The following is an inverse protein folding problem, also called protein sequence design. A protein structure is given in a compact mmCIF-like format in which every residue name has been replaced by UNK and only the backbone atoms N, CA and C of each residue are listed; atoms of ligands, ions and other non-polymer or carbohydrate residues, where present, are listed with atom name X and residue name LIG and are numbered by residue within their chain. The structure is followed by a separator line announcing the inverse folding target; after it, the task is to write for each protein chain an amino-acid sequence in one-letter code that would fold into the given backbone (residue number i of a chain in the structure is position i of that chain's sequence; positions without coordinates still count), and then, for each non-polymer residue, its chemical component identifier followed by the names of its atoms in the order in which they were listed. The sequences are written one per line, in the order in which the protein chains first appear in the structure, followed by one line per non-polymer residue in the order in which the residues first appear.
data_IF_627481390411
#
_entry.id   IF_627481390411
#
_cell.length_a   1.000
_cell.length_b   1.000
_cell.length_c   1.000
_cell.angle_alpha   90.00
_cell.angle_beta   90.00
_cell.angle_gamma   90.00
#
_symmetry.space_group_name_H-M   'P 1'
#
loop_
_entity.id
_entity.type
_entity.pdbx_description
1 polymer ?
#
# COMPACT_ATOMS: atom_id res chain seq x y z
N UNK A 1 11.61 -81.35 23.04
CA UNK A 1 10.58 -81.22 21.76
C UNK A 1 9.37 -79.92 21.72
N UNK A 2 8.85 -79.98 22.62
CA UNK A 2 7.47 -79.33 23.30
C UNK A 2 7.87 -78.01 23.13
N UNK A 3 9.38 -77.58 23.28
CA UNK A 3 9.17 -75.73 23.99
C UNK A 3 9.68 -75.15 22.74
N UNK A 4 10.39 -75.87 21.62
CA UNK A 4 10.21 -75.01 20.34
C UNK A 4 9.14 -74.95 19.95
N UNK A 5 7.81 -75.50 19.70
CA UNK A 5 6.44 -75.54 18.99
C UNK A 5 5.51 -74.58 19.62
N UNK A 6 5.78 -73.69 21.03
CA UNK A 6 5.29 -72.61 21.81
C UNK A 6 5.87 -71.47 21.32
N UNK A 7 7.05 -71.35 21.02
CA UNK A 7 7.33 -70.17 20.15
C UNK A 7 6.87 -69.63 18.91
N UNK A 8 6.82 -70.70 17.94
CA UNK A 8 6.28 -70.53 16.90
C UNK A 8 5.23 -70.11 16.41
N UNK A 9 4.09 -70.58 17.19
CA UNK A 9 3.16 -70.69 17.44
C UNK A 9 2.53 -68.59 18.23
N UNK A 10 3.17 -68.24 18.62
CA UNK A 10 3.44 -66.88 19.41
C UNK A 10 4.01 -65.76 18.49
N UNK A 11 4.99 -66.37 17.62
CA UNK A 11 5.58 -65.77 16.20
C UNK A 11 4.79 -65.28 15.02
N UNK A 12 3.77 -66.47 14.84
CA UNK A 12 2.80 -66.27 13.86
C UNK A 12 1.90 -65.38 14.08
N UNK A 13 1.01 -65.62 15.50
CA UNK A 13 0.23 -64.80 15.74
C UNK A 13 0.37 -63.14 15.84
N UNK A 14 1.55 -63.08 15.99
CA UNK A 14 2.23 -61.53 16.28
C UNK A 14 2.32 -61.11 14.80
N UNK A 15 3.37 -61.67 14.23
CA UNK A 15 3.37 -61.79 12.54
C UNK A 15 1.59 -61.42 11.81
N UNK A 16 0.53 -62.02 12.91
CA UNK A 16 -1.00 -62.07 11.81
C UNK A 16 -1.79 -60.62 12.16
N UNK A 17 -1.55 -60.64 13.43
CA UNK A 17 -1.66 -58.95 14.28
C UNK A 17 -1.05 -57.74 13.55
N UNK A 18 0.55 -57.47 13.12
CA UNK A 18 0.71 -57.00 12.43
C UNK A 18 0.22 -56.67 10.66
N UNK A 19 -0.30 -57.47 10.25
CA UNK A 19 -0.79 -57.68 8.90
C UNK A 19 -2.36 -56.98 8.96
N UNK A 20 -3.07 -56.71 10.08
CA UNK A 20 -3.94 -56.26 10.39
C UNK A 20 -4.59 -55.14 10.22
N UNK A 21 -3.66 -54.28 10.74
CA UNK A 21 -3.27 -52.63 11.25
C UNK A 21 -2.42 -52.08 9.52
N UNK A 22 -2.62 -52.76 8.46
CA UNK A 22 -2.06 -51.83 7.31
C UNK A 22 -3.20 -51.45 7.31
N UNK A 23 -3.18 -49.47 7.11
CA UNK A 23 -4.23 -48.46 6.52
C UNK A 23 -4.28 -49.47 5.02
N UNK A 24 -5.12 -49.75 4.79
CA UNK A 24 -6.03 -50.00 3.69
C UNK A 24 -6.14 -48.37 2.68
N UNK A 25 -4.87 -48.67 2.04
CA UNK A 25 -4.66 -47.33 0.92
C UNK A 25 -5.07 -47.81 -0.37
N UNK A 26 -6.50 -47.53 -0.45
CA UNK A 26 -7.35 -47.88 -1.51
C UNK A 26 -8.30 -46.65 -1.76
N UNK A 27 -7.21 -45.34 -1.61
CA UNK A 27 -7.83 -44.58 -2.57
C UNK A 27 -7.20 -44.25 -3.80
N UNK A 28 -7.46 -44.43 -4.65
CA UNK A 28 -7.31 -43.07 -5.77
C UNK A 28 -6.87 -41.79 -5.64
N UNK A 29 -5.55 -41.57 -4.84
CA UNK A 29 -5.15 -40.00 -4.25
C UNK A 29 -4.66 -40.07 -5.82
N UNK A 30 -5.46 -39.25 -6.62
CA UNK A 30 -5.15 -38.09 -7.62
C UNK A 30 -3.93 -36.80 -6.76
N UNK A 31 -3.08 -36.97 -6.40
CA UNK A 31 -2.08 -36.09 -5.53
C UNK A 31 -2.94 -34.46 -5.81
N UNK A 32 -3.64 -33.92 -5.00
CA UNK A 32 -3.81 -32.35 -5.16
C UNK A 32 -2.98 -31.35 -6.03
N UNK A 33 -3.62 -31.26 -7.23
CA UNK A 33 -3.16 -30.70 -8.36
C UNK A 33 -3.67 -28.66 -8.21
N UNK A 34 -3.05 -27.89 -7.88
CA UNK A 34 -3.03 -26.43 -7.84
C UNK A 34 -3.40 -26.00 -9.18
N UNK A 35 -4.64 -25.06 -9.68
CA UNK A 35 -5.21 -24.60 -10.49
C UNK A 35 -4.19 -24.11 -11.45
N UNK A 36 -4.24 -23.91 -12.45
CA UNK A 36 -3.11 -23.15 -13.47
C UNK A 36 -3.41 -22.11 -13.06
N UNK A 37 -4.77 -21.34 -13.03
CA UNK A 37 -5.15 -20.24 -12.59
C UNK A 37 -5.49 -20.13 -11.03
N UNK A 38 -5.08 -19.23 -10.26
CA UNK A 38 -5.59 -18.98 -8.92
C UNK A 38 -6.52 -17.97 -8.94
N UNK A 39 -7.59 -18.16 -8.72
CA UNK A 39 -8.84 -17.08 -8.21
C UNK A 39 -8.33 -16.20 -6.89
N UNK A 40 -8.01 -15.30 -6.97
CA UNK A 40 -7.32 -14.74 -5.68
C UNK A 40 -8.80 -13.22 -5.68
N UNK A 41 -9.46 -13.29 -4.16
CA UNK A 41 -10.63 -11.90 -3.67
C UNK A 41 -9.74 -11.25 -2.63
N UNK A 42 -9.50 -10.14 -2.72
CA UNK A 42 -9.03 -8.76 -2.23
C UNK A 42 -9.49 -7.53 -1.49
N UNK A 43 -9.13 -6.53 -0.86
CA UNK A 43 -9.77 -5.59 -0.70
C UNK A 43 -8.77 -4.63 -1.21
N UNK A 44 -9.06 -3.31 -1.73
CA UNK A 44 -8.24 -2.50 -1.73
C UNK A 44 -8.16 -1.88 -0.21
N UNK A 45 -6.65 -1.79 0.23
CA UNK A 45 -5.96 -1.49 1.25
C UNK A 45 -4.69 -1.19 1.13
N UNK A 46 -3.81 -0.37 2.15
CA UNK A 46 -2.50 0.24 1.99
C UNK A 46 -1.78 -1.14 2.34
N UNK A 47 -2.33 -2.12 2.77
CA UNK A 47 -1.60 -3.68 3.22
C UNK A 47 -1.97 -4.27 2.31
N UNK A 48 -3.21 -4.57 1.71
CA UNK A 48 -3.31 -6.12 1.39
C UNK A 48 -3.26 -5.36 -0.61
N UNK A 49 -3.93 -4.56 -0.86
CA UNK A 49 -3.82 -4.25 -2.84
C UNK A 49 -4.22 -3.06 -2.91
N UNK A 50 -3.18 -2.71 -3.76
CA UNK A 50 -3.57 -1.01 -4.09
C UNK A 50 -2.65 -0.63 -5.44
N UNK A 51 -2.89 0.50 -6.36
CA UNK A 51 -2.47 0.25 -7.81
C UNK A 51 -1.85 1.92 -7.31
N UNK A 52 -0.51 1.96 -7.67
CA UNK A 52 0.57 3.29 -7.51
C UNK A 52 0.89 3.63 -8.48
N UNK A 53 1.22 4.99 -9.17
CA UNK A 53 1.49 5.06 -10.56
C UNK A 53 1.64 4.09 -11.56
N UNK A 54 0.58 3.29 -11.89
CA UNK A 54 0.04 2.07 -13.00
C UNK A 54 0.51 1.01 -12.45
N UNK A 55 1.30 0.40 -11.13
CA UNK A 55 1.66 -0.60 -10.96
C UNK A 55 0.78 -0.86 -10.09
N UNK A 56 1.15 -2.00 -9.26
CA UNK A 56 -0.27 -2.93 -8.54
C UNK A 56 0.82 -3.26 -7.33
N UNK A 57 0.75 -2.73 -5.89
CA UNK A 57 1.44 -2.66 -5.36
C UNK A 57 0.65 -3.84 -4.01
N UNK A 58 1.38 -4.02 -3.03
CA UNK A 58 0.24 -4.54 -1.36
C UNK A 58 1.27 -5.25 -1.08
N UNK A 59 1.33 -5.68 0.26
CA UNK A 59 1.93 -6.47 1.23
C UNK A 59 1.48 -8.31 0.50
N UNK A 60 0.46 -8.10 0.85
CA UNK A 60 -0.19 -9.57 0.40
C UNK A 60 -0.53 -9.83 -0.56
N UNK A 61 -0.71 -8.94 -2.09
CA UNK A 61 -0.03 -8.95 -3.32
C UNK A 61 1.29 -9.50 -3.62
N UNK A 62 2.32 -8.66 -3.50
CA UNK A 62 3.38 -9.30 -3.15
C UNK A 62 3.70 -10.92 -3.00
N UNK A 63 3.27 -11.57 -1.66
CA UNK A 63 3.51 -12.47 -0.92
C UNK A 63 2.79 -13.38 -1.82
N UNK A 64 1.22 -13.07 -2.46
CA UNK A 64 1.02 -14.11 -3.54
C UNK A 64 1.46 -14.04 -4.75
N UNK A 65 1.89 -13.25 -4.72
CA UNK A 65 2.87 -13.01 -6.22
C UNK A 65 4.10 -14.07 -6.37
N UNK A 66 4.45 -13.95 -5.46
CA UNK A 66 6.25 -14.46 -4.66
C UNK A 66 5.36 -16.32 -4.37
N UNK A 67 4.23 -16.71 -3.87
CA UNK A 67 3.48 -18.37 -4.16
C UNK A 67 3.35 -18.83 -5.33
N UNK A 68 2.60 -17.85 -6.48
CA UNK A 68 2.25 -17.96 -7.73
C UNK A 68 3.65 -18.72 -9.15
N UNK A 69 4.50 -17.77 -8.05
CA UNK A 69 5.90 -18.07 -9.18
C UNK A 69 6.61 -19.03 -8.66
N UNK A 70 5.96 -19.00 -7.15
CA UNK A 70 7.18 -21.01 -6.67
C UNK A 70 6.33 -22.08 -7.58
N UNK A 71 5.08 -22.22 -7.35
CA UNK A 71 4.24 -23.04 -7.79
C UNK A 71 3.93 -23.05 -9.33
N UNK A 72 4.39 -21.95 -10.29
CA UNK A 72 4.31 -21.58 -11.80
C UNK A 72 2.88 -21.72 -11.70
N UNK A 73 2.11 -21.29 -11.39
CA UNK A 73 0.59 -20.76 -11.54
C UNK A 73 0.23 -19.07 -11.74
N UNK A 74 -0.88 -19.14 -12.81
CA UNK A 74 -1.21 -17.64 -12.57
C UNK A 74 -2.45 -16.89 -12.11
N UNK A 75 -2.47 -15.96 -11.64
CA UNK A 75 -3.60 -15.00 -10.64
C UNK A 75 -4.49 -14.47 -11.67
N UNK A 76 -5.33 -14.57 -10.96
CA UNK A 76 -6.52 -13.74 -11.46
C UNK A 76 -7.20 -13.12 -9.83
N UNK A 77 -7.06 -11.37 -10.04
CA UNK A 77 -7.88 -10.73 -8.67
C UNK A 77 -8.89 -10.66 -9.40
N UNK A 78 -9.75 -10.34 -8.35
CA UNK A 78 -11.39 -10.21 -7.85
C UNK A 78 -11.21 -9.46 -6.54
N UNK A 79 -11.30 -8.14 -6.90
CA UNK A 79 -11.43 -6.96 -5.95
C UNK A 79 -12.72 -6.50 -5.43
N UNK A 80 -12.89 -6.99 -4.02
CA UNK A 80 -14.41 -6.95 -3.04
C UNK A 80 -14.65 -5.56 -2.66
N UNK A 81 -15.77 -5.10 -2.62
CA UNK A 81 -15.52 -3.62 -1.76
C UNK A 81 -16.21 -4.08 -0.41
N UNK A 82 -16.45 -4.73 0.06
CA UNK A 82 -16.81 -4.71 1.34
C UNK A 82 -16.23 -6.30 2.37
N UNK A 83 -16.04 -6.36 3.44
CA UNK A 83 -15.79 -8.12 4.14
C UNK A 83 -16.99 -8.82 3.59
N UNK A 84 -17.99 -8.54 3.55
CA UNK A 84 -19.09 -9.09 3.56
C UNK A 84 -19.01 -9.79 2.12
N UNK A 85 -18.44 -9.14 1.18
CA UNK A 85 -19.08 -9.05 -0.19
C UNK A 85 -17.32 -10.01 -0.48
N UNK A 86 -16.04 -10.02 0.34
CA UNK A 86 -15.07 -10.62 -0.35
C UNK A 86 -15.51 -12.01 0.44
N UNK A 87 -16.01 -12.08 1.52
CA UNK A 87 -16.53 -13.41 2.29
C UNK A 87 -17.44 -14.56 1.56
N UNK A 88 -18.74 -13.33 0.36
CA UNK A 88 -18.90 -14.58 -0.65
C UNK A 88 -18.59 -14.88 -2.03
N UNK A 89 -17.58 -14.01 -1.99
CA UNK A 89 -16.51 -14.90 -3.59
C UNK A 89 -16.00 -16.12 -2.96
N UNK A 90 -15.91 -16.10 -1.90
CA UNK A 90 -14.94 -17.55 -1.38
C UNK A 90 -15.94 -18.70 -1.31
N UNK A 91 -17.10 -18.50 0.22
CA UNK A 91 -18.09 -19.20 0.06
C UNK A 91 -18.65 -19.63 -1.50
N UNK A 92 -19.10 -18.72 -2.37
CA UNK A 92 -19.87 -19.29 -3.69
C UNK A 92 -18.75 -20.05 -5.05
N UNK A 93 -17.71 -20.06 -4.47
CA UNK A 93 -16.27 -20.66 -4.79
C UNK A 93 -16.23 -19.18 -6.42
N UNK A 94 -16.51 -18.08 -6.37
CA UNK A 94 -16.01 -16.79 -7.50
C UNK A 94 -14.30 -16.93 -7.29
N UNK A 95 -14.00 -17.21 -6.22
CA UNK A 95 -12.46 -17.02 -5.75
C UNK A 95 -12.08 -18.02 -4.88
N UNK A 96 -11.01 -18.60 -4.98
CA UNK A 96 -10.46 -19.74 -4.48
C UNK A 96 -9.42 -19.74 -3.15
N UNK A 97 -9.00 -18.71 -3.03
CA UNK A 97 -8.11 -17.68 -1.69
C UNK A 97 -8.65 -16.36 -1.71
N UNK A 98 -8.64 -15.98 -0.38
CA UNK A 98 -8.83 -14.58 0.29
C UNK A 98 -7.46 -13.99 0.27
N UNK A 99 -6.64 -13.25 0.29
CA UNK A 99 -5.24 -12.57 0.50
C UNK A 99 -5.90 -11.27 1.38
N UNK A 100 -6.62 -10.63 1.84
CA UNK A 100 -6.53 -10.19 2.84
C UNK A 100 -6.87 -10.15 4.84
N UNK A 101 -6.41 -9.74 5.53
CA UNK A 101 -6.75 -9.87 7.20
C UNK A 101 -7.80 -10.23 7.52
N UNK A 102 -8.67 -11.75 7.49
CA UNK A 102 -9.83 -11.88 7.92
C UNK A 102 -9.50 -12.75 9.07
N UNK A 103 -10.33 -12.19 10.10
CA UNK A 103 -10.03 -12.20 11.84
C UNK A 103 -10.53 -13.40 11.85
N UNK A 104 -9.66 -14.01 13.39
CA UNK A 104 -9.72 -15.79 13.20
C UNK A 104 -10.27 -15.84 14.75
N UNK A 105 -11.57 -15.88 14.52
CA UNK A 105 -12.69 -15.63 15.23
C UNK A 105 -13.81 -16.66 15.07
N UNK A 106 -14.33 -16.95 16.46
CA UNK A 106 -15.67 -18.19 16.35
C UNK A 106 -16.39 -17.71 14.92
N UNK A 107 -16.97 -16.48 14.96
CA UNK A 107 -18.00 -15.92 13.58
C UNK A 107 -17.46 -16.46 12.39
N UNK A 108 -16.04 -15.98 11.98
CA UNK A 108 -15.49 -15.83 11.01
C UNK A 108 -15.27 -17.64 10.76
N UNK A 109 -14.69 -18.50 11.80
CA UNK A 109 -14.50 -20.22 11.45
C UNK A 109 -15.01 -20.68 11.39
N UNK A 110 -16.73 -20.46 11.38
CA UNK A 110 -17.98 -21.05 10.88
C UNK A 110 -18.31 -20.79 9.35
N UNK A 111 -17.40 -19.59 8.84
CA UNK A 111 -17.58 -19.15 6.91
C UNK A 111 -16.37 -19.67 6.45
N UNK A 112 -15.16 -19.79 6.90
CA UNK A 112 -14.06 -19.92 6.03
C UNK A 112 -12.52 -20.63 6.77
N UNK A 113 -12.16 -21.33 5.94
CA UNK A 113 -11.10 -22.24 6.74
C UNK A 113 -9.88 -20.64 6.63
N UNK A 114 -9.00 -20.26 7.66
CA UNK A 114 -7.97 -19.93 7.92
C UNK A 114 -6.49 -20.25 7.09
N UNK A 115 -6.07 -19.81 6.97
CA UNK A 115 -4.40 -20.75 6.16
C UNK A 115 -3.12 -19.43 5.94
N UNK A 116 -2.11 -19.98 6.00
CA UNK A 116 -0.81 -18.55 5.81
C UNK A 116 -0.41 -18.44 7.12
N UNK A 117 0.03 -17.23 6.84
CA UNK A 117 0.51 -16.57 8.04
C UNK A 117 -0.27 -15.66 8.81
N UNK A 118 -0.25 -16.48 10.18
CA UNK A 118 -1.15 -15.15 10.75
C UNK A 118 -0.73 -14.01 11.57
N UNK A 119 -1.46 -13.14 11.08
CA UNK A 119 -0.67 -11.68 11.73
C UNK A 119 -1.57 -11.57 12.81
N UNK A 120 -0.74 -10.49 13.84
CA UNK A 120 -1.60 -10.03 15.31
C UNK A 120 -1.28 -8.41 14.99
N UNK A 121 -3.11 -7.69 14.81
CA UNK A 121 -2.57 -6.44 14.88
C UNK A 121 -3.30 -5.97 16.46
N UNK A 122 -3.41 -4.76 16.53
CA UNK A 122 -4.02 -4.24 17.70
C UNK A 122 -4.44 -2.64 17.68
N UNK A 123 -4.98 -2.02 18.03
CA UNK A 123 -5.13 -0.63 18.12
C UNK A 123 -3.72 -0.01 18.78
N UNK A 124 -3.98 1.12 18.59
CA UNK A 124 -2.34 2.10 18.82
C UNK A 124 -3.14 3.68 18.58
N UNK A 125 -2.58 4.49 19.76
CA UNK A 125 -2.93 5.97 19.94
C UNK A 125 -1.73 6.29 18.90
N UNK A 126 -2.28 7.54 17.80
CA UNK A 126 -1.40 8.47 17.32
C UNK A 126 -1.43 9.30 17.77
N UNK A 127 0.10 10.15 18.29
CA UNK A 127 0.00 11.13 18.67
C UNK A 127 1.73 11.91 18.11
N UNK A 128 1.73 13.34 18.33
CA UNK A 128 3.12 13.64 17.91
C UNK A 128 4.20 13.06 18.90
N UNK A 129 5.24 12.66 17.76
CA UNK A 129 6.71 12.51 18.67
C UNK A 129 7.61 13.78 19.38
N UNK A 130 6.91 14.74 18.98
CA UNK A 130 7.73 16.24 19.28
C UNK A 130 7.09 16.76 20.59
N UNK A 131 6.15 16.25 21.22
CA UNK A 131 5.25 16.63 22.35
C UNK A 131 5.58 15.44 23.82
N UNK A 132 5.13 15.88 24.72
CA UNK A 132 4.93 15.21 25.88
C UNK A 132 4.19 13.92 25.81
N UNK A 133 4.43 12.93 25.41
CA UNK A 133 3.89 11.57 24.92
C UNK A 133 3.10 11.01 26.25
N UNK A 134 1.58 10.58 25.96
CA UNK A 134 1.04 9.76 27.01
C UNK A 134 1.61 8.01 26.49
N UNK A 135 2.03 7.58 27.68
CA UNK A 135 2.54 6.21 27.64
C UNK A 135 1.38 5.43 28.44
N UNK A 136 0.47 5.53 28.99
CA UNK A 136 -0.17 4.99 29.69
C UNK A 136 -1.82 5.55 29.38
N UNK A 137 -2.64 4.17 28.94
CA UNK A 137 -3.97 4.69 29.03
C UNK A 137 -4.98 5.47 30.18
N UNK A 138 -4.62 5.74 31.02
CA UNK A 138 -5.07 6.53 31.99
C UNK A 138 -4.96 8.14 32.23
N UNK A 139 -4.13 8.19 30.93
CA UNK A 139 -3.25 9.30 30.95
C UNK A 139 -3.99 10.23 29.77
N UNK A 140 -5.01 9.28 29.23
CA UNK A 140 -6.05 9.86 28.41
C UNK A 140 -7.42 10.78 28.61
N UNK A 141 -7.21 11.05 30.63
CA UNK A 141 -8.79 11.32 31.03
C UNK A 141 -7.89 13.32 30.57
N UNK A 142 -9.31 13.17 29.97
CA UNK A 142 -9.58 14.97 29.62
C UNK A 142 -8.50 14.99 28.90
N UNK A 143 -8.48 14.45 27.78
CA UNK A 143 -7.64 14.21 26.34
C UNK A 143 -8.63 14.53 25.30
N UNK A 144 -8.38 15.26 24.20
CA UNK A 144 -9.23 15.15 23.02
C UNK A 144 -9.05 14.18 22.28
N UNK A 145 -9.92 12.85 21.72
CA UNK A 145 -9.12 11.84 20.76
C UNK A 145 -10.64 12.13 19.64
N UNK A 146 -10.08 12.21 18.97
CA UNK A 146 -10.49 12.06 17.09
C UNK A 146 -10.85 10.53 16.96
N UNK A 147 -11.99 10.21 16.42
CA UNK A 147 -12.04 8.95 15.59
C UNK A 147 -13.63 9.21 15.23
N UNK A 148 -13.61 7.94 13.88
CA UNK A 148 -14.19 8.27 13.06
C UNK A 148 -15.90 7.65 13.31
N UNK A 149 -16.70 8.44 13.13
CA UNK A 149 -18.30 7.40 13.79
C UNK A 149 -18.80 6.58 13.17
N UNK A 150 -19.41 5.83 13.81
CA UNK A 150 -19.45 4.47 13.77
C UNK A 150 -18.09 3.29 13.53
N UNK A 151 -17.18 3.57 13.47
CA UNK A 151 -15.56 2.64 13.50
C UNK A 151 -15.85 1.82 14.35
N UNK A 152 -14.95 0.63 14.26
CA UNK A 152 -14.50 0.02 15.62
C UNK A 152 -13.75 0.85 16.31
N UNK A 153 -13.30 2.09 15.94
CA UNK A 153 -12.10 2.96 17.05
C UNK A 153 -12.89 3.40 17.64
N UNK A 154 -14.14 3.60 17.70
CA UNK A 154 -15.14 4.31 18.45
C UNK A 154 -15.81 3.43 19.37
N UNK A 155 -16.39 2.72 19.17
CA UNK A 155 -16.35 1.22 20.35
C UNK A 155 -15.29 1.25 20.83
N UNK A 156 -14.25 1.02 20.21
CA UNK A 156 -13.25 0.71 21.31
C UNK A 156 -12.95 1.94 22.34
N UNK A 157 -12.82 3.08 21.52
CA UNK A 157 -12.86 4.12 22.87
C UNK A 157 -13.82 4.51 23.49
N UNK A 158 -15.31 3.61 23.41
CA UNK A 158 -16.34 4.29 24.46
C UNK A 158 -15.95 3.50 25.42
N UNK A 159 -15.26 1.81 25.52
CA UNK A 159 -15.00 0.88 26.53
C UNK A 159 -13.98 1.36 27.17
N UNK A 160 -12.69 1.66 26.62
CA UNK A 160 -11.87 2.30 27.41
C UNK A 160 -11.92 3.13 28.34
N UNK A 161 -12.63 4.47 27.39
CA UNK A 161 -13.37 5.45 28.47
C UNK A 161 -14.14 4.70 29.68
N UNK A 162 -14.83 3.56 29.64
CA UNK A 162 -15.28 2.92 30.81
C UNK A 162 -14.55 2.32 31.16
N UNK A 163 -13.63 1.69 31.06
CA UNK A 163 -12.50 0.94 31.50
C UNK A 163 -11.81 1.74 32.58
N UNK A 164 -11.54 2.88 32.35
CA UNK A 164 -10.06 3.85 33.14
C UNK A 164 -11.29 4.75 33.95
N UNK A 165 -12.59 4.41 33.99
CA UNK A 165 -13.38 5.53 34.89
C UNK A 165 -14.33 6.85 34.00
N UNK A 166 -14.09 6.86 32.81
CA UNK A 166 -14.32 7.87 32.15
C UNK A 166 -13.35 9.16 32.28
N UNK A 167 -13.48 10.27 31.49
CA UNK A 167 -13.03 11.30 31.37
C UNK A 167 -12.24 11.47 30.17
N UNK A 168 -12.47 10.73 29.54
CA UNK A 168 -11.97 11.38 27.63
C UNK A 168 -12.70 12.00 26.99
N UNK A 169 -12.51 13.16 26.08
CA UNK A 169 -13.27 13.83 25.15
C UNK A 169 -13.54 13.14 24.09
N UNK A 170 -14.48 12.15 23.71
CA UNK A 170 -14.62 11.63 22.54
C UNK A 170 -15.18 13.01 21.65
N UNK A 171 -14.45 13.06 20.33
CA UNK A 171 -15.09 13.85 19.29
C UNK A 171 -14.90 12.75 18.02
N UNK A 172 -16.02 12.48 17.70
CA UNK A 172 -16.74 12.31 16.60
C UNK A 172 -16.92 12.69 14.89
N UNK A 173 -15.86 12.27 14.31
CA UNK A 173 -15.77 13.05 12.96
C UNK A 173 -16.53 11.91 11.94
N UNK A 174 -17.30 12.38 10.97
CA UNK A 174 -17.99 12.03 9.89
C UNK A 174 -17.17 11.41 9.13
N UNK A 175 -17.85 10.28 8.69
CA UNK A 175 -17.02 9.38 7.20
C UNK A 175 -16.35 10.19 6.23
N UNK A 176 -17.38 10.58 5.93
CA UNK A 176 -17.46 11.29 4.48
C UNK A 176 -16.60 12.85 4.32
N UNK A 177 -16.19 13.14 5.33
CA UNK A 177 -15.66 14.69 5.60
C UNK A 177 -14.27 14.11 5.93
N UNK A 178 -13.87 13.36 6.73
CA UNK A 178 -12.58 13.02 7.40
C UNK A 178 -12.42 11.30 7.64
N UNK A 179 -11.77 10.87 6.99
CA UNK A 179 -10.84 9.49 7.48
C UNK A 179 -9.79 9.39 8.26
N UNK A 180 -9.61 7.91 8.41
CA UNK A 180 -8.68 7.35 9.52
C UNK A 180 -7.18 8.22 8.80
N UNK A 181 -7.11 8.31 7.45
CA UNK A 181 -5.28 8.63 6.89
C UNK A 181 -5.57 10.31 7.37
N UNK A 182 -6.83 10.85 6.91
CA UNK A 182 -6.53 12.29 7.25
C UNK A 182 -6.45 12.83 8.64
N UNK A 183 -7.06 11.81 9.63
CA UNK A 183 -7.15 12.27 11.28
C UNK A 183 -5.76 11.95 11.50
N UNK A 184 -5.13 10.69 11.11
CA UNK A 184 -3.70 10.69 10.92
C UNK A 184 -2.35 11.78 10.49
N UNK A 185 -2.52 12.75 9.34
CA UNK A 185 -2.40 13.44 9.09
C UNK A 185 -2.60 14.80 9.82
N UNK A 186 -3.51 15.20 10.07
CA UNK A 186 -3.99 15.78 11.23
C UNK A 186 -3.33 16.06 12.12
N UNK A 187 -3.11 15.10 13.14
CA UNK A 187 -2.37 14.53 14.20
C UNK A 187 -0.60 15.35 14.07
N UNK A 188 -0.34 14.81 12.97
CA UNK A 188 0.99 15.23 12.63
C UNK A 188 1.28 16.22 12.16
N UNK A 189 0.64 17.23 11.56
CA UNK A 189 0.32 18.91 11.18
C UNK A 189 0.01 19.83 12.23
N UNK A 190 -0.88 18.51 13.53
CA UNK A 190 -0.99 19.61 14.87
C UNK A 190 -2.38 19.79 14.78
N UNK A 191 -3.22 20.04 14.01
CA UNK A 191 -4.85 20.10 14.27
C UNK A 191 -5.30 19.61 15.39
N UNK A 192 -5.05 18.27 15.62
CA UNK A 192 -5.87 17.15 16.54
C UNK A 192 -4.38 17.03 17.28
N UNK A 193 -5.14 17.05 18.47
CA UNK A 193 -3.23 16.02 19.43
C UNK A 193 -3.40 14.41 19.33
N UNK A 194 -4.75 13.75 19.31
CA UNK A 194 -4.64 12.37 19.12
C UNK A 194 -5.80 11.45 18.15
N UNK A 195 -5.24 10.70 17.69
CA UNK A 195 -6.61 9.33 16.85
C UNK A 195 -5.95 8.14 17.08
N UNK A 196 -6.83 7.58 17.12
CA UNK A 196 -6.82 5.88 16.89
C UNK A 196 -6.97 5.24 15.50
N UNK A 197 -5.86 4.12 15.89
CA UNK A 197 -5.47 3.41 14.31
C UNK A 197 -5.47 1.56 14.53
N UNK A 198 -5.37 0.97 13.94
CA UNK A 198 -4.86 -0.31 13.90
C UNK A 198 -3.05 -0.58 13.51
N UNK A 199 -2.61 -1.14 14.18
CA UNK A 199 -0.96 -1.04 14.17
C UNK A 199 -0.41 -0.98 13.32
N UNK A 200 -0.94 -1.41 12.20
CA UNK A 200 -0.21 -2.01 10.86
C UNK A 200 -0.28 -0.57 10.37
N UNK A 201 -1.58 0.09 10.17
CA UNK A 201 -2.24 1.48 9.62
C UNK A 201 -0.79 2.35 10.03
N UNK A 202 -0.82 2.19 11.40
CA UNK A 202 0.19 2.83 11.88
C UNK A 202 1.36 3.33 11.79
N UNK A 203 1.57 1.79 11.35
CA UNK A 203 3.06 1.24 11.10
C UNK A 203 3.61 2.09 9.46
N UNK A 204 2.76 2.30 8.72
CA UNK A 204 2.72 2.51 7.22
C UNK A 204 2.45 4.01 7.40
N UNK A 205 1.54 4.76 8.05
CA UNK A 205 1.64 6.03 8.42
C UNK A 205 3.05 6.65 8.82
N UNK A 206 3.72 5.81 9.70
CA UNK A 206 4.94 6.55 10.71
C UNK A 206 6.15 6.15 9.60
N UNK A 207 5.93 5.84 8.41
CA UNK A 207 7.17 5.39 7.53
C UNK A 207 6.40 6.97 6.53
N UNK A 208 5.50 7.59 6.50
CA UNK A 208 5.35 9.07 5.65
C UNK A 208 5.81 10.24 6.54
N UNK A 209 5.17 9.69 7.94
CA UNK A 209 5.32 11.25 8.73
C UNK A 209 5.83 10.84 10.27
N UNK A 210 7.27 11.36 9.96
CA UNK A 210 8.62 10.62 10.85
C UNK A 210 8.30 11.42 12.67
N UNK A 211 7.41 12.25 12.29
CA UNK A 211 6.84 12.99 13.70
C UNK A 211 5.75 12.68 14.42
N UNK A 212 4.98 11.55 14.34
CA UNK A 212 3.91 10.67 15.02
C UNK A 212 4.85 9.09 15.98
N UNK A 213 3.94 9.24 16.73
CA UNK A 213 4.23 7.66 17.97
C UNK A 213 3.24 7.52 17.81
N UNK A 214 3.45 6.02 17.44
CA UNK A 214 2.11 5.11 17.81
C UNK A 214 2.53 3.90 18.70
N UNK A 215 3.42 4.11 20.02
CA UNK A 215 4.15 3.16 21.06
C UNK A 215 2.97 3.02 21.98
N UNK A 216 1.68 3.33 22.24
CA UNK A 216 0.49 3.12 22.88
C UNK A 216 -0.41 2.50 22.30
N UNK A 217 -0.45 1.51 22.89
CA UNK A 217 -1.18 0.00 22.25
C UNK A 217 -2.39 0.43 23.57
N UNK A 218 -3.64 0.55 22.65
CA UNK A 218 -4.78 0.76 23.61
C UNK A 218 -6.10 -0.87 23.39
N UNK A 219 -6.06 -1.49 22.60
CA UNK A 219 -6.77 -2.82 22.41
C UNK A 219 -5.75 -4.15 22.94
N UNK A 220 -6.58 -5.25 22.82
CA UNK A 220 -6.06 -6.17 22.65
C UNK A 220 -5.58 -6.80 21.16
N UNK A 221 -4.63 -7.91 21.39
CA UNK A 221 -4.06 -8.45 19.93
C UNK A 221 -5.21 -9.14 19.58
N UNK A 222 -5.33 -9.10 18.53
CA UNK A 222 -6.31 -9.36 17.31
C UNK A 222 -5.67 -10.36 16.54
N UNK A 223 -6.03 -11.51 15.93
CA UNK A 223 -5.56 -12.61 15.05
C UNK A 223 -5.98 -12.60 13.83
N UNK A 224 -5.19 -12.50 12.61
CA UNK A 224 -5.85 -12.63 11.23
C UNK A 224 -5.13 -13.49 10.34
N UNK A 225 -5.49 -13.75 9.38
CA UNK A 225 -4.73 -14.73 8.20
C UNK A 225 -5.38 -14.69 6.68
N UNK A 226 -4.93 -15.25 6.35
CA UNK A 226 -5.75 -15.30 4.75
C UNK A 226 -7.05 -16.05 4.70
N UNK A 227 -7.87 -16.78 4.02
CA UNK A 227 -8.50 -17.56 4.15
C UNK A 227 -9.00 -18.35 2.93
N UNK A 228 -9.49 -19.60 2.78
CA UNK A 228 -9.85 -20.13 1.55
C UNK A 228 -11.35 -20.94 1.95
N UNK A 229 -12.71 -21.42 1.23
CA UNK A 229 -13.39 -22.27 1.69
C UNK A 229 -13.13 -23.26 2.46
N UNK A 230 -14.48 -23.25 3.32
CA UNK A 230 -14.33 -23.84 4.51
C UNK A 230 -13.60 -25.62 4.16
N UNK A 231 -13.86 -26.15 2.60
CA UNK A 231 -14.23 -27.27 2.21
C UNK A 231 -12.71 -27.59 1.45
N UNK A 232 -11.81 -26.73 1.34
CA UNK A 232 -10.97 -26.46 0.12
C UNK A 232 -9.38 -27.02 1.39
N UNK A 233 -9.22 -28.28 2.15
CA UNK A 233 -8.60 -28.24 2.69
C UNK A 233 -6.79 -28.41 1.80
N UNK A 234 -6.89 -28.93 0.68
CA UNK A 234 -5.72 -29.23 0.10
C UNK A 234 -5.03 -27.62 -0.49
N UNK A 235 -5.77 -26.78 -1.04
CA UNK A 235 -5.32 -25.22 -0.98
C UNK A 235 -4.79 -24.82 0.38
N UNK A 236 -5.51 -24.75 1.37
CA UNK A 236 -5.28 -24.39 2.70
C UNK A 236 -3.89 -25.15 2.86
N UNK A 237 -3.51 -26.11 3.08
CA UNK A 237 -2.88 -27.19 3.81
C UNK A 237 -1.35 -26.64 2.37
N UNK A 238 -1.33 -26.43 1.66
CA UNK A 238 -0.59 -25.69 0.39
C UNK A 238 0.10 -25.06 0.67
N UNK A 239 -0.70 -23.23 0.68
CA UNK A 239 -0.37 -22.38 1.59
C UNK A 239 0.33 -22.29 2.41
N UNK A 240 -0.44 -22.93 3.95
CA UNK A 240 0.42 -23.44 5.18
C UNK A 240 1.85 -23.77 5.14
N UNK A 241 2.04 -24.34 3.90
CA UNK A 241 3.46 -25.58 3.96
C UNK A 241 4.22 -24.58 2.91
N UNK A 242 3.57 -23.75 2.09
CA UNK A 242 4.83 -22.40 1.78
C UNK A 242 4.83 -21.35 2.69
N UNK A 243 4.21 -20.57 3.15
CA UNK A 243 4.31 -20.10 4.37
C UNK A 243 5.25 -20.54 5.12
N UNK A 244 5.30 -21.44 6.08
CA UNK A 244 6.49 -22.06 7.24
C UNK A 244 7.54 -21.84 6.04
N UNK A 245 8.02 -22.40 5.08
CA UNK A 245 8.93 -22.44 4.62
C UNK A 245 9.82 -21.22 4.34
N UNK A 246 11.27 -21.85 5.18
CA UNK A 246 12.56 -20.78 5.61
C UNK A 246 12.58 -19.52 4.62
N UNK A 247 12.47 -19.71 2.78
CA UNK A 247 12.51 -18.90 2.12
C UNK A 247 11.36 -18.04 2.10
N UNK A 248 10.74 -18.35 2.13
CA UNK A 248 9.38 -17.62 2.33
C UNK A 248 8.99 -16.66 3.32
N UNK A 249 9.66 -16.99 4.68
CA UNK A 249 9.86 -16.08 5.83
C UNK A 249 10.69 -15.50 5.76
N UNK A 250 11.92 -15.59 5.26
CA UNK A 250 12.56 -14.36 4.64
C UNK A 250 12.32 -13.11 3.96
N UNK A 251 11.61 -13.91 2.91
CA UNK A 251 10.85 -12.97 2.04
C UNK A 251 10.30 -12.02 2.37
N UNK A 252 9.20 -13.03 3.22
CA UNK A 252 8.24 -12.24 3.78
C UNK A 252 8.50 -10.96 5.10
N UNK A 253 9.46 -11.52 5.54
CA UNK A 253 10.55 -10.07 6.57
C UNK A 253 10.93 -9.00 5.80
N UNK A 254 11.73 -9.49 4.49
CA UNK A 254 11.84 -8.32 3.64
C UNK A 254 11.14 -7.18 3.17
N UNK A 255 10.00 -7.91 2.58
CA UNK A 255 8.93 -7.40 2.18
C UNK A 255 8.17 -6.66 3.28
N UNK A 256 8.00 -6.90 4.39
CA UNK A 256 7.40 -6.45 5.75
C UNK A 256 8.31 -5.28 5.92
N UNK A 257 9.13 -5.44 5.94
CA UNK A 257 10.37 -4.22 6.27
C UNK A 257 10.03 -3.24 5.30
N UNK A 258 10.23 -3.43 4.32
CA UNK A 258 10.20 -2.66 2.89
C UNK A 258 8.33 -1.52 3.12
N UNK A 259 7.45 -2.42 3.79
CA UNK A 259 6.26 -1.36 3.64
C UNK A 259 5.73 -1.14 4.86
N UNK A 260 6.39 -1.13 6.02
CA UNK A 260 6.17 -1.00 7.60
C UNK A 260 7.27 -0.21 8.09
N UNK A 261 8.31 -0.35 7.85
CA UNK A 261 9.46 -0.04 8.34
C UNK A 261 10.26 0.89 7.45
N UNK A 262 10.84 0.77 6.12
CA UNK A 262 11.73 1.92 5.47
C UNK A 262 10.48 3.22 5.13
N UNK A 263 11.11 4.40 5.78
CA UNK A 263 11.10 5.58 5.80
C UNK A 263 10.91 6.06 3.99
N UNK A 264 9.35 6.48 3.93
CA UNK A 264 9.14 6.91 2.70
C UNK A 264 9.71 8.01 2.43
N UNK A 265 10.35 8.89 3.50
CA UNK A 265 10.71 10.37 3.52
C UNK A 265 11.89 10.62 3.29
N UNK A 266 11.98 9.64 2.98
CA UNK A 266 14.24 9.80 2.39
C UNK A 266 14.46 10.40 1.36
N UNK A 267 14.71 11.54 1.46
CA UNK A 267 15.55 12.47 0.34
C UNK A 267 16.23 13.51 1.86
N UNK A 268 17.08 13.52 1.85
CA UNK A 268 17.63 14.64 3.13
C UNK A 268 17.04 15.85 3.42
N UNK A 269 17.40 16.60 4.60
CA UNK A 269 17.05 18.54 4.50
C UNK A 269 16.89 18.72 3.52
N UNK A 270 15.99 19.70 3.68
CA UNK A 270 15.44 20.92 2.18
C UNK A 270 16.88 21.23 1.86
N UNK A 271 17.90 21.03 2.57
CA UNK A 271 19.56 22.09 2.02
C UNK A 271 20.58 21.05 1.42
N UNK A 272 19.83 19.25 1.37
CA UNK A 272 21.20 18.99 0.26
C UNK A 272 20.71 18.32 -0.52
N UNK A 273 20.78 19.33 -1.61
CA UNK A 273 20.86 18.69 -3.20
C UNK A 273 22.13 18.16 -3.89
N UNK A 274 22.21 17.04 -4.35
CA UNK A 274 23.19 16.43 -4.73
C UNK A 274 24.37 17.36 -6.01
N UNK A 275 25.31 17.70 -5.31
CA UNK A 275 26.20 18.32 -6.19
C UNK A 275 26.80 17.75 -7.25
N UNK A 276 26.87 16.01 -7.32
CA UNK A 276 27.37 15.60 -8.20
C UNK A 276 28.72 14.75 -7.96
N UNK A 277 29.63 13.86 -8.62
CA UNK A 277 30.26 12.94 -8.21
C UNK A 277 31.66 14.64 -8.18
N UNK A 278 31.56 15.25 -6.96
CA UNK A 278 33.08 16.13 -6.77
C UNK A 278 33.47 17.20 -7.86
N UNK A 279 32.86 17.32 -9.56
CA UNK A 279 33.53 17.73 -10.29
C UNK A 279 32.61 18.77 -10.58
N UNK A 280 31.55 18.90 -10.47
CA UNK A 280 30.35 19.97 -10.41
C UNK A 280 30.80 21.39 -9.60
N UNK A 281 30.99 22.30 -10.36
CA UNK A 281 31.58 23.62 -9.32
C UNK A 281 30.23 24.39 -10.07
N UNK A 282 29.76 24.65 -9.09
CA UNK A 282 27.91 25.99 -9.36
C UNK A 282 28.76 27.35 -9.84
N UNK A 283 27.96 27.75 -10.50
CA UNK A 283 28.16 28.93 -11.34
C UNK A 283 27.01 29.80 -10.66
N UNK A 284 27.09 31.04 -10.82
CA UNK A 284 25.84 31.90 -10.69
C UNK A 284 25.09 31.88 -11.97
N UNK A 285 23.45 31.67 -11.22
CA UNK A 285 22.55 31.39 -11.71
C UNK A 285 22.37 29.78 -12.31
N UNK A 286 23.13 29.05 -12.25
CA UNK A 286 22.78 27.28 -11.99
C UNK A 286 22.00 26.71 -11.54
N UNK A 287 21.09 26.33 -11.46
CA UNK A 287 19.82 25.21 -10.83
C UNK A 287 20.31 23.74 -10.61
N UNK A 288 20.92 23.53 -11.09
CA UNK A 288 21.44 21.69 -11.04
C UNK A 288 22.98 21.58 -12.01
N UNK A 289 23.61 20.31 -11.32
CA UNK A 289 24.47 19.99 -12.78
C UNK A 289 24.13 19.09 -13.77
N UNK A 290 22.61 19.26 -14.02
CA UNK A 290 22.18 18.99 -15.44
C UNK A 290 21.43 19.92 -16.24
N UNK A 291 21.24 21.14 -15.55
CA UNK A 291 20.29 22.46 -16.70
C UNK A 291 20.67 22.06 -17.77
N UNK A 292 21.62 21.63 -18.28
CA UNK A 292 22.02 21.95 -20.20
C UNK A 292 21.27 20.56 -20.47
N UNK A 293 21.45 19.50 -19.65
CA UNK A 293 20.34 18.46 -20.19
C UNK A 293 18.86 18.74 -20.06
N UNK A 294 18.72 19.75 -18.70
CA UNK A 294 16.90 19.64 -19.02
C UNK A 294 16.62 21.06 -20.06
N UNK A 295 17.75 21.63 -20.46
CA UNK A 295 17.54 22.98 -21.55
C UNK A 295 17.59 22.05 -23.04
N UNK A 296 18.07 20.78 -23.06
CA UNK A 296 18.10 20.28 -24.44
C UNK A 296 16.72 19.12 -24.65
N UNK A 297 16.52 18.92 -23.68
CA UNK A 297 14.80 18.42 -23.94
C UNK A 297 13.49 18.68 -23.11
N UNK A 298 13.59 19.96 -22.74
CA UNK A 298 12.49 20.96 -22.64
C UNK A 298 11.29 21.34 -23.58
N UNK A 299 12.08 21.18 -25.11
CA UNK A 299 11.31 21.77 -26.39
C UNK A 299 10.57 20.81 -26.84
N UNK A 300 10.34 19.39 -25.94
CA UNK A 300 9.34 18.33 -26.16
C UNK A 300 7.76 18.85 -25.29
N UNK A 301 7.95 19.63 -24.35
CA UNK A 301 6.62 20.10 -23.37
C UNK A 301 6.33 21.59 -23.93
N UNK A 302 5.42 22.03 -23.64
CA UNK A 302 5.08 23.67 -23.52
C UNK A 302 5.24 24.33 -22.36
N UNK A 303 6.21 23.54 -21.86
CA UNK A 303 6.72 24.49 -20.83
C UNK A 303 7.73 24.52 -19.97
N UNK A 304 9.42 25.89 -19.76
CA UNK A 304 10.21 25.77 -19.92
C UNK A 304 11.08 24.87 -19.02
N UNK A 305 12.45 24.72 -18.92
CA UNK A 305 13.21 23.66 -18.44
C UNK A 305 13.59 24.04 -17.18
N UNK A 306 12.75 24.88 -15.92
CA UNK A 306 13.03 24.55 -15.02
C UNK A 306 11.99 23.94 -14.62
N UNK A 307 10.71 23.75 -15.47
CA UNK A 307 9.52 22.82 -14.34
C UNK A 307 10.25 20.86 -14.46
N UNK A 308 11.47 20.72 -15.37
CA UNK A 308 12.37 19.52 -15.19
C UNK A 308 13.26 19.46 -14.15
N UNK A 309 13.66 20.70 -14.42
CA UNK A 309 14.66 20.66 -12.81
C UNK A 309 13.65 20.63 -11.48
N UNK A 310 12.62 21.59 -11.02
CA UNK A 310 11.74 21.32 -10.00
C UNK A 310 11.19 19.94 -9.67
N UNK A 311 10.65 19.46 -10.71
CA UNK A 311 10.53 17.90 -11.00
C UNK A 311 11.65 17.00 -10.51
N UNK A 312 12.71 17.10 -10.97
CA UNK A 312 13.89 16.82 -10.41
C UNK A 312 14.33 16.59 -9.11
N UNK A 313 14.37 17.92 -8.65
CA UNK A 313 14.74 18.46 -7.25
C UNK A 313 13.46 18.10 -6.04
N UNK A 314 12.42 17.91 -6.68
CA UNK A 314 11.38 17.30 -5.68
C UNK A 314 11.49 15.66 -5.73
N UNK A 315 11.57 14.84 -6.82
CA UNK A 315 12.01 13.61 -6.85
C UNK A 315 12.89 13.02 -6.13
N UNK A 316 14.10 13.58 -6.61
CA UNK A 316 15.50 13.10 -5.86
C UNK A 316 16.78 13.94 -5.58
N UNK A 317 16.04 15.42 -5.41
CA UNK A 317 17.14 16.26 -5.20
C UNK A 317 18.56 16.44 -6.20
N UNK A 318 18.25 15.46 -7.50
CA UNK A 318 19.36 15.73 -8.38
C UNK A 318 20.03 14.34 -8.28
N UNK A 319 19.68 13.21 -7.24
CA UNK A 319 20.77 12.61 -7.44
C UNK A 319 20.18 10.92 -8.17
N UNK A 320 21.37 10.80 -9.39
CA UNK A 320 20.91 9.92 -10.05
C UNK A 320 20.74 8.34 -9.43
N UNK A 321 20.98 8.41 -8.06
CA UNK A 321 21.33 6.79 -7.15
C UNK A 321 20.22 6.28 -6.84
N UNK A 322 18.97 7.39 -6.24
CA UNK A 322 18.12 7.33 -5.72
C UNK A 322 16.95 6.80 -6.29
N UNK A 323 16.56 5.33 -5.18
CA UNK A 323 15.93 4.17 -5.99
C UNK A 323 14.72 4.66 -4.68
N UNK A 324 13.04 4.59 -4.96
CA UNK A 324 11.80 5.03 -4.45
C UNK A 324 11.95 3.34 -3.71
N UNK A 325 11.03 3.47 -2.67
CA UNK A 325 10.27 2.24 -2.30
C UNK A 325 9.10 1.50 -2.88
N UNK A 326 8.48 2.20 -4.25
CA UNK A 326 7.87 1.31 -4.95
C UNK A 326 8.98 1.20 -6.21
N UNK A 327 10.10 1.54 -6.25
CA UNK A 327 11.10 1.52 -7.07
C UNK A 327 11.43 2.01 -8.30
N UNK A 328 10.93 3.27 -8.05
CA UNK A 328 11.35 4.28 -9.15
C UNK A 328 12.73 4.26 -8.66
N UNK A 329 13.31 5.20 -10.37
CA UNK A 329 14.84 5.18 -10.33
C UNK A 329 15.26 6.54 -10.95
N UNK A 330 16.49 6.93 -10.74
CA UNK A 330 16.90 8.16 -11.15
C UNK A 330 16.18 9.39 -11.13
N UNK A 331 17.17 10.69 -11.18
CA UNK A 331 17.24 11.84 -11.47
C UNK A 331 15.70 12.24 -11.23
N UNK A 332 15.09 11.85 -12.16
CA UNK A 332 13.25 11.58 -12.29
C UNK A 332 12.74 10.69 -12.14
N UNK A 333 12.73 10.17 -10.83
CA UNK A 333 11.97 8.74 -10.37
C UNK A 333 11.23 8.26 -11.14
N UNK A 334 11.54 7.58 -12.17
CA UNK A 334 10.81 6.79 -13.64
C UNK A 334 10.36 5.58 -12.99
N UNK A 335 9.50 4.74 -12.82
CA UNK A 335 9.12 3.35 -12.65
C UNK A 335 9.60 2.64 -13.79
N UNK A 336 10.14 1.57 -13.15
CA UNK A 336 10.77 0.93 -14.54
C UNK A 336 9.64 -0.15 -15.64
N UNK A 337 8.07 0.23 -15.13
CA UNK A 337 7.06 -0.35 -16.27
C UNK A 337 6.81 0.80 -17.02
N UNK A 338 6.42 2.16 -16.77
CA UNK A 338 6.31 3.27 -17.54
C UNK A 338 7.60 3.50 -18.20
N UNK A 339 8.64 3.21 -18.14
CA UNK A 339 10.24 3.31 -19.14
C UNK A 339 9.98 1.80 -20.27
N UNK A 340 9.35 0.96 -19.43
CA UNK A 340 9.45 0.03 -20.52
C UNK A 340 8.21 0.15 -21.65
N UNK A 341 6.84 0.98 -21.13
CA UNK A 341 6.10 0.95 -21.94
C UNK A 341 6.39 1.64 -23.23
N UNK A 342 7.53 2.82 -22.51
CA UNK A 342 8.19 3.35 -23.61
C UNK A 342 9.17 3.27 -24.47
N UNK A 343 9.71 1.95 -24.51
CA UNK A 343 10.54 1.45 -25.35
C UNK A 343 12.23 2.34 -24.20
N UNK A 344 12.06 2.44 -23.01
CA UNK A 344 13.40 2.44 -22.71
C UNK A 344 13.87 1.10 -21.53
N UNK A 345 15.13 1.65 -22.03
CA UNK A 345 16.24 0.36 -21.02
C UNK A 345 15.54 0.63 -19.90
N UNK A 346 15.07 -0.30 -18.97
CA UNK A 346 15.29 -0.32 -17.29
C UNK A 346 16.39 -0.11 -16.57
N UNK A 347 17.45 -1.28 -17.16
CA UNK A 347 18.67 -0.80 -15.84
C UNK A 347 19.85 0.72 -16.26
N UNK A 348 19.37 1.14 -16.86
CA UNK A 348 19.67 2.63 -17.14
C UNK A 348 19.02 3.75 -16.91
N UNK A 349 17.92 3.43 -15.93
CA UNK A 349 16.82 4.63 -15.08
C UNK A 349 17.64 5.47 -14.45
N UNK A 350 18.90 5.26 -13.96
CA UNK A 350 20.07 5.66 -13.25
C UNK A 350 20.84 7.22 -13.72
N UNK A 351 21.08 6.82 -15.26
CA UNK A 351 21.91 7.39 -16.01
C UNK A 351 20.89 8.89 -16.43
N UNK A 352 21.26 9.64 -16.08
CA UNK A 352 20.43 11.42 -15.58
C UNK A 352 19.97 11.45 -17.00
N UNK A 353 20.72 10.85 -19.10
CA UNK A 353 20.08 11.26 -19.43
C UNK A 353 18.55 10.62 -19.92
N UNK A 354 18.88 9.38 -19.61
CA UNK A 354 17.75 7.98 -19.38
C UNK A 354 16.92 8.71 -19.21
N UNK A 355 16.92 8.95 -18.05
CA UNK A 355 15.80 9.25 -16.83
C UNK A 355 15.30 10.38 -17.27
N UNK A 356 15.73 11.57 -18.05
CA UNK A 356 15.19 13.16 -18.22
C UNK A 356 14.17 12.66 -20.03
N UNK A 357 14.84 11.95 -20.04
CA UNK A 357 13.98 11.23 -21.78
C UNK A 357 13.16 10.80 -21.69
N UNK A 358 13.19 9.88 -20.32
CA UNK A 358 11.70 9.09 -20.10
C UNK A 358 10.63 9.73 -19.47
N UNK A 359 11.17 10.76 -18.58
CA UNK A 359 10.78 11.61 -18.20
C UNK A 359 9.71 12.37 -19.01
N UNK A 360 10.18 13.08 -19.92
CA UNK A 360 9.69 14.18 -20.94
C UNK A 360 9.00 13.16 -21.99
N UNK A 361 9.28 12.22 -22.20
CA UNK A 361 8.19 11.04 -22.87
C UNK A 361 6.70 11.35 -22.16
N UNK A 362 6.80 11.00 -20.87
CA UNK A 362 5.68 10.76 -19.87
C UNK A 362 4.90 12.11 -19.99
N UNK A 363 5.86 13.20 -19.69
CA UNK A 363 4.99 14.53 -19.45
C UNK A 363 4.51 14.82 -20.64
N UNK A 364 4.91 14.96 -21.71
CA UNK A 364 4.35 15.03 -23.26
C UNK A 364 3.36 14.02 -23.36
N UNK A 365 3.08 13.03 -22.89
CA UNK A 365 2.16 12.10 -23.45
C UNK A 365 0.49 12.55 -22.47
N UNK A 366 1.16 12.67 -20.59
CA UNK A 366 0.04 13.58 -19.80
C UNK A 366 -0.82 15.71 -20.65
N UNK A 367 0.83 16.09 -20.94
CA UNK A 367 -0.02 17.06 -21.74
C UNK A 367 -0.88 17.11 -23.14
N UNK A 368 -0.28 15.81 -23.78
CA UNK A 368 -1.33 15.77 -25.10
C UNK A 368 -3.05 14.90 -24.30
N UNK A 369 -2.61 14.09 -23.39
CA UNK A 369 -4.16 13.68 -22.89
C UNK A 369 -5.22 14.77 -22.36
N UNK A 370 -4.15 16.28 -21.69
CA UNK A 370 -5.14 16.79 -20.62
C UNK A 370 -5.25 17.91 -21.43
N UNK A 371 -4.70 18.21 -22.82
CA UNK A 371 -4.81 19.53 -23.24
C UNK A 371 -6.09 19.55 -24.05
N UNK A 372 -7.04 18.73 -24.00
CA UNK A 372 -8.29 18.97 -24.61
C UNK A 372 -9.16 19.08 -23.53
N UNK A 373 -9.26 18.23 -22.05
CA UNK A 373 -9.34 18.07 -21.23
C UNK A 373 -9.63 19.32 -19.86
N UNK A 374 -8.68 19.86 -20.07
CA UNK A 374 -7.78 21.56 -18.76
C UNK A 374 -7.45 22.53 -20.39
N UNK A 375 -8.25 23.16 -20.92
CA UNK A 375 -7.68 24.29 -21.66
C UNK A 375 -6.69 24.87 -20.94
N UNK A 376 -6.86 25.26 -19.61
CA UNK A 376 -6.44 26.10 -18.93
C UNK A 376 -5.29 25.76 -18.94
N UNK A 377 -3.56 26.17 -19.02
CA UNK A 377 -2.72 26.02 -19.22
C UNK A 377 -1.68 25.66 -17.58
N UNK A 378 -2.45 26.51 -16.70
CA UNK A 378 -1.66 26.39 -15.49
C UNK A 378 -2.42 25.42 -14.53
N UNK A 379 -3.63 25.21 -14.94
CA UNK A 379 -4.55 24.05 -14.08
C UNK A 379 -4.29 23.10 -15.06
N UNK A 380 -3.61 22.88 -16.34
CA UNK A 380 -3.27 21.53 -17.02
C UNK A 380 -1.73 21.48 -16.26
N UNK A 381 -0.94 22.30 -15.82
CA UNK A 381 -0.04 21.90 -15.30
C UNK A 381 0.06 21.25 -13.87
N UNK A 382 -0.77 21.48 -13.35
CA UNK A 382 -1.33 20.59 -11.98
C UNK A 382 -1.67 19.18 -11.94
N UNK A 383 -2.61 19.12 -13.28
CA UNK A 383 -3.28 17.92 -14.08
C UNK A 383 -1.88 17.02 -13.71
N UNK A 384 -1.44 17.37 -14.61
CA UNK A 384 -0.12 16.35 -15.47
C UNK A 384 1.03 16.13 -14.35
N UNK A 385 1.59 16.91 -13.28
CA UNK A 385 2.04 16.86 -12.31
C UNK A 385 1.59 15.79 -11.16
N UNK A 386 0.08 15.70 -10.65
CA UNK A 386 -0.75 14.67 -9.80
C UNK A 386 -1.11 13.24 -10.83
N UNK A 387 -0.53 13.02 -12.01
CA UNK A 387 -0.84 12.49 -12.75
C UNK A 387 0.53 11.74 -13.27
N UNK A 388 1.53 12.43 -12.96
CA UNK A 388 3.25 12.21 -13.32
C UNK A 388 2.97 11.25 -11.42
N UNK A 389 3.29 11.76 -10.91
CA UNK A 389 3.35 11.29 -9.54
C UNK A 389 2.63 10.23 -8.90
N UNK A 390 1.01 10.75 -8.98
CA UNK A 390 0.11 9.80 -8.82
C UNK A 390 -0.42 8.39 -9.50
N UNK A 391 -0.44 8.68 -11.24
CA UNK A 391 -0.80 8.04 -11.97
C UNK A 391 -2.07 8.32 -12.49
N UNK A 392 -1.60 8.52 -13.50
CA UNK A 392 -3.28 9.22 -14.64
C UNK A 392 -4.58 8.47 -14.34
N UNK A 393 -4.64 7.28 -14.22
CA UNK A 393 -5.96 6.43 -13.77
C UNK A 393 -6.27 7.14 -12.65
N UNK A 394 -5.71 7.24 -11.86
CA UNK A 394 -6.71 7.79 -10.20
C UNK A 394 -6.89 8.89 -10.59
N UNK A 395 -6.32 10.17 -11.27
CA UNK A 395 -6.71 11.40 -11.47
C UNK A 395 -8.05 11.59 -12.24
N UNK A 396 -8.15 10.65 -13.26
CA UNK A 396 -9.35 10.30 -14.41
C UNK A 396 -10.51 9.89 -13.21
N UNK A 397 -10.26 9.09 -12.04
CA UNK A 397 -11.09 9.09 -11.00
C UNK A 397 -11.51 10.02 -10.34
N UNK A 398 -10.75 10.77 -9.86
CA UNK A 398 -10.64 11.94 -9.00
C UNK A 398 -11.53 13.13 -10.01
N UNK A 399 -11.11 13.28 -11.46
CA UNK A 399 -12.11 14.07 -12.30
C UNK A 399 -13.48 13.69 -12.40
N UNK A 400 -13.83 12.53 -12.32
CA UNK A 400 -14.81 11.65 -12.67
C UNK A 400 -16.21 12.51 -11.15
N UNK A 401 -15.44 11.98 -10.21
CA UNK A 401 -15.67 12.19 -8.58
C UNK A 401 -16.58 13.73 -8.29
N UNK A 402 -15.06 14.23 -8.75
CA UNK A 402 -15.35 16.11 -8.46
C UNK A 402 -17.00 16.41 -9.29
N UNK A 403 -16.58 15.78 -11.02
CA UNK A 403 -18.00 16.14 -11.50
C UNK A 403 -19.37 15.89 -11.06
N UNK A 404 -19.09 14.50 -10.34
CA UNK A 404 -20.72 13.69 -10.05
C UNK A 404 -20.71 14.87 -8.39
N UNK A 405 -20.13 15.30 -7.99
CA UNK A 405 -20.29 15.98 -6.39
C UNK A 405 -20.31 17.77 -6.64
N UNK A 406 -20.62 17.75 -8.20
CA UNK A 406 -21.03 19.50 -8.31
C UNK A 406 -19.50 20.20 -8.16
N UNK A 407 -18.80 19.74 -8.20
CA UNK A 407 -16.85 20.18 -8.30
C UNK A 407 -16.67 20.92 -9.95
N UNK A 408 -15.63 21.52 -9.97
CA UNK A 408 -15.18 21.74 -11.37
C UNK A 408 -13.79 20.55 -11.73
N UNK A 409 -14.07 20.06 -12.89
CA UNK A 409 -13.83 18.64 -13.25
C UNK A 409 -12.26 19.26 -13.89
N UNK A 410 -12.03 20.14 -14.40
CA UNK A 410 -11.19 21.55 -15.34
C UNK A 410 -10.00 22.45 -13.93
N UNK A 411 -10.70 22.23 -12.69
CA UNK A 411 -9.88 23.11 -11.64
C UNK A 411 -9.22 22.23 -10.79
N UNK A 412 -7.81 22.34 -10.57
CA UNK A 412 -7.27 21.07 -9.52
C UNK A 412 -7.99 21.74 -8.04
N UNK A 413 -7.35 23.08 -7.47
CA UNK A 413 -7.73 23.38 -6.13
C UNK A 413 -8.73 23.43 -5.85
N UNK A 414 -8.91 22.92 -4.47
CA UNK A 414 -10.75 23.18 -3.84
C UNK A 414 -11.50 22.22 -4.53
N UNK A 415 -11.06 21.69 -6.01
CA UNK A 415 -12.12 21.26 -6.46
C UNK A 415 -11.57 19.70 -7.12
N UNK A 416 -10.80 18.64 -7.92
CA UNK A 416 -10.65 17.48 -8.18
C UNK A 416 -9.13 16.92 -7.21
N UNK A 417 -8.52 18.17 -6.52
CA UNK A 417 -7.54 17.85 -5.41
C UNK A 417 -8.78 17.01 -3.95
N UNK A 418 -9.61 17.71 -3.84
CA UNK A 418 -10.77 17.31 -3.14
C UNK A 418 -10.85 16.49 -3.59
N UNK A 419 -11.46 15.66 -4.73
CA UNK A 419 -11.82 14.82 -5.10
C UNK A 419 -11.36 13.30 -4.85
N UNK A 420 -9.84 13.94 -5.33
CA UNK A 420 -8.45 12.83 -5.27
C UNK A 420 -8.66 12.43 -3.59
N UNK A 421 -8.36 13.32 -2.45
CA UNK A 421 -8.59 12.77 -1.28
C UNK A 421 -9.55 11.93 -0.73
N UNK A 422 -10.45 12.02 -1.45
CA UNK A 422 -12.10 11.24 -0.68
C UNK A 422 -11.83 10.00 -1.25
N UNK A 423 -10.82 9.28 -2.68
CA UNK A 423 -10.20 8.29 -2.62
C UNK A 423 -10.03 7.65 -1.85
N UNK A 424 -9.22 7.81 -0.60
CA UNK A 424 -9.22 7.01 0.66
C UNK A 424 -9.66 6.32 1.37
N UNK A 425 -11.04 7.17 1.16
CA UNK A 425 -12.56 6.38 1.62
C UNK A 425 -13.27 5.73 1.25
N UNK A 426 -13.92 4.72 1.55
CA UNK A 426 -14.46 3.28 0.74
C UNK A 426 -15.23 4.22 0.25
N UNK A 427 -16.33 4.68 0.94
CA UNK A 427 -17.36 5.48 0.24
C UNK A 427 -17.34 6.07 -1.35
N UNK A 428 -16.04 6.70 -1.78
CA UNK A 428 -15.84 7.23 -2.88
C UNK A 428 -15.30 6.30 -3.79
N UNK A 429 -13.61 5.86 -3.15
CA UNK A 429 -13.04 4.62 -4.58
C UNK A 429 -14.22 3.27 -4.53
N UNK A 430 -15.31 3.46 -4.07
CA UNK A 430 -16.27 2.44 -4.07
C UNK A 430 -17.54 2.83 -5.23
N UNK A 431 -17.29 3.91 -5.64
CA UNK A 431 -18.29 4.62 -6.43
C UNK A 431 -18.36 4.55 -7.53
N UNK A 432 -19.63 3.85 -8.75
CA UNK A 432 -19.35 3.19 -10.19
C UNK A 432 -18.78 4.31 -10.89
N UNK A 433 -18.29 5.73 -10.60
CA UNK A 433 -17.44 6.90 -11.56
C UNK A 433 -15.73 6.28 -11.51
N UNK A 434 -15.69 5.67 -10.05
CA UNK A 434 -14.16 5.16 -9.49
C UNK A 434 -13.99 3.85 -10.12
N UNK A 435 -12.97 3.34 -11.35
CA UNK A 435 -12.29 2.10 -11.90
C UNK A 435 -10.90 1.69 -11.14
N UNK A 436 -10.33 2.56 -10.35
CA UNK A 436 -9.00 2.20 -10.23
C UNK A 436 -8.93 1.94 -8.43
N UNK A 437 -10.31 2.10 -7.87
CA UNK A 437 -10.30 1.84 -6.43
C UNK A 437 -9.28 2.88 -5.53
N UNK A 438 -9.15 2.07 -4.54
CA UNK A 438 -8.52 2.94 -3.13
C UNK A 438 -7.05 3.77 -3.89
N UNK A 439 -7.13 5.02 -3.53
CA UNK A 439 -5.74 5.98 -3.61
C UNK A 439 -5.67 6.32 -2.27
N UNK A 440 -3.50 6.85 -1.94
CA UNK A 440 -3.86 7.74 -1.08
C UNK A 440 -3.16 8.89 -1.14
N UNK A 441 -4.26 9.57 -1.36
CA UNK A 441 -3.86 11.16 -2.30
C UNK A 441 -2.16 12.29 -1.60
N UNK A 442 -2.27 11.85 -0.24
CA UNK A 442 -1.41 13.10 0.64
C UNK A 442 -0.34 13.39 -0.11
N UNK A 443 0.28 12.37 -0.08
CA UNK A 443 1.50 12.33 -1.25
C UNK A 443 1.82 13.57 -2.56
N UNK A 444 0.53 12.50 -3.21
CA UNK A 444 0.28 13.69 -4.63
C UNK A 444 -0.45 14.71 -4.55
N UNK A 445 -0.86 15.32 -3.79
CA UNK A 445 -1.40 16.43 -3.64
C UNK A 445 -0.05 17.37 -2.87
N UNK A 446 0.26 16.94 -2.03
CA UNK A 446 1.72 17.70 -1.11
C UNK A 446 2.84 17.93 -2.55
N UNK A 447 3.07 16.72 -3.81
CA UNK A 447 3.88 16.99 -4.65
C UNK A 447 3.13 18.25 -5.37
N UNK A 448 2.17 18.32 -5.68
CA UNK A 448 1.74 19.55 -6.91
C UNK A 448 2.38 20.39 -6.25
N UNK A 449 2.03 21.08 -5.29
CA UNK A 449 2.74 21.94 -4.58
C UNK A 449 3.93 22.39 -4.36
N UNK A 450 4.55 21.28 -3.90
CA UNK A 450 6.46 21.58 -3.91
C UNK A 450 6.75 21.82 -5.32
N UNK A 451 6.06 21.10 -6.36
CA UNK A 451 6.72 21.41 -7.56
C UNK A 451 6.15 22.80 -8.01
N UNK A 452 5.07 23.29 -8.04
CA UNK A 452 4.83 24.16 -8.55
C UNK A 452 5.49 25.42 -8.06
N UNK A 453 5.69 25.50 -6.97
CA UNK A 453 6.78 26.02 -5.58
C UNK A 453 8.24 26.29 -5.85
N UNK A 454 8.73 25.07 -6.16
CA UNK A 454 9.88 24.74 -6.54
C UNK A 454 10.11 25.32 -7.82
N UNK A 455 9.37 25.42 -8.52
CA UNK A 455 9.48 25.85 -10.46
C UNK A 455 9.02 27.41 -10.53
N UNK A 456 8.13 28.05 -9.86
CA UNK A 456 8.17 29.49 -9.71
C UNK A 456 9.40 30.30 -8.95
N UNK A 457 10.30 29.61 -7.97
CA UNK A 457 11.50 29.79 -7.62
C UNK A 457 12.50 30.40 -8.39
N UNK A 458 12.64 29.11 -9.01
CA UNK A 458 13.23 28.64 -10.42
C UNK A 458 13.27 29.66 -11.66
N UNK A 459 11.68 29.61 -11.80
CA UNK A 459 11.81 31.15 -13.09
C UNK A 459 12.36 32.25 -12.71
N UNK A 460 12.43 32.87 -11.11
CA UNK A 460 13.11 33.98 -10.98
C UNK A 460 14.93 34.05 -10.92
N UNK A 461 15.37 32.77 -11.00
CA UNK A 461 16.47 32.63 -11.42
C UNK A 461 17.14 33.03 -12.72
#
# INVERSE_FOLDING_TARGET
MVKVLKYGALLAMVAWLCQACAPSSTANGESFKLPDTLRVGTLYSPTSFFIYRGDTLGYDYEKICDFAKDKKIALKFTVAHSMNSLLELVKTNKVDLLTYDIPITAEFNQQVLHCGETNTTYQVLVQRSDRRKITNVTQLKNKDVYVEKGSKYESRLQNLNSEIGGGINLHLVDKDTCDVQELVNMVSTGKIPYTIVDSDLGKINKTYYNNIDISLEISFPQRSSWAVNLNNNELSDSIDAWSTNERTILYSENISRHYFEQSKYSIGSDDDAYEGSGKYVKKAGDISPYDDLFKAYAGHISYPWQLLAAISWVESRFNPNVVSWAGAQGIMQIMPSTARGYGFDTSKLRDPEVSVKAAVRELAELEKYFTKRVPNHQERLRFMLAAYNGGIAHIIDAINLAAKHGKNPQVWYGNVEEALKWKSNEHYYNDPVCRYGYFRSTETVNYVHKVENRFEAYKSL
#
